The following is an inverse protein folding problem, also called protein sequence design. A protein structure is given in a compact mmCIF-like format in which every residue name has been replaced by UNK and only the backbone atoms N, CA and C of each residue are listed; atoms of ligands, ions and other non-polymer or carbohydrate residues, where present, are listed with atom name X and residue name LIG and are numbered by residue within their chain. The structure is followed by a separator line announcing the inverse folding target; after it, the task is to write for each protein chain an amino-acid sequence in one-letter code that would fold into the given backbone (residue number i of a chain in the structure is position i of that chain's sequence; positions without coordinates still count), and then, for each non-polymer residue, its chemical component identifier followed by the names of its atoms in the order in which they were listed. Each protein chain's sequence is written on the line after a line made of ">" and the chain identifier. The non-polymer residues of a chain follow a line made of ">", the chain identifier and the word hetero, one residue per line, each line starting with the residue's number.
data_IF_233863124581
#
_entry.id   IF_233863124581
#
_cell.length_a   1.000
_cell.length_b   1.000
_cell.length_c   1.000
_cell.angle_alpha   90.00
_cell.angle_beta   90.00
_cell.angle_gamma   90.00
#
_symmetry.space_group_name_H-M   'P 1'
#
loop_
_entity.id
_entity.type
_entity.pdbx_description
1 polymer ?
#
# COMPACT_ATOMS: atom_id res chain seq x y z
N UNK A 1 -11.46 -33.85 16.32
CA UNK A 1 -10.81 -33.71 16.08
C UNK A 1 -10.69 -32.38 14.87
N UNK A 2 -11.67 -32.79 14.04
CA UNK A 2 -11.88 -31.93 12.83
C UNK A 2 -11.94 -30.72 12.76
N UNK A 3 -13.33 -30.37 13.81
CA UNK A 3 -13.56 -28.86 14.30
C UNK A 3 -12.42 -28.52 15.06
N UNK A 4 -12.12 -29.04 16.06
CA UNK A 4 -10.75 -28.21 16.35
C UNK A 4 -9.48 -27.78 15.70
N UNK A 5 -9.03 -28.68 14.56
CA UNK A 5 -8.35 -28.27 13.36
C UNK A 5 -8.56 -27.22 12.89
N UNK A 6 -10.09 -27.09 12.58
CA UNK A 6 -10.90 -26.06 11.20
C UNK A 6 -10.95 -24.73 12.20
N UNK A 7 -11.20 -24.74 13.54
CA UNK A 7 -10.78 -23.79 14.15
C UNK A 7 -10.04 -23.25 14.67
N UNK A 8 -8.74 -23.72 15.16
CA UNK A 8 -6.94 -23.21 15.52
C UNK A 8 -6.58 -23.00 14.12
N UNK A 9 -7.06 -23.12 12.76
CA UNK A 9 -6.45 -22.76 11.15
C UNK A 9 -7.06 -21.62 10.88
N UNK A 10 -8.72 -21.59 11.02
CA UNK A 10 -9.27 -20.27 11.23
C UNK A 10 -8.60 -19.48 11.57
N UNK A 11 -8.85 -19.43 13.01
CA UNK A 11 -8.34 -18.79 13.86
C UNK A 11 -6.83 -17.90 13.71
N UNK A 12 -5.88 -18.86 13.12
CA UNK A 12 -4.67 -18.46 12.89
C UNK A 12 -4.31 -17.81 11.53
N UNK A 13 -5.15 -17.76 10.54
CA UNK A 13 -5.26 -17.54 9.52
C UNK A 13 -5.62 -16.10 9.46
N UNK A 14 -7.12 -15.85 10.40
CA UNK A 14 -7.29 -14.78 10.36
C UNK A 14 -6.30 -13.66 11.03
N UNK A 15 -5.62 -14.46 12.13
CA UNK A 15 -4.46 -13.30 12.94
C UNK A 15 -3.06 -13.05 11.66
N UNK A 16 -2.86 -14.42 10.90
CA UNK A 16 -1.91 -13.96 10.02
C UNK A 16 -2.48 -12.56 8.82
N UNK A 17 -3.52 -13.16 8.60
CA UNK A 17 -4.39 -12.02 7.68
C UNK A 17 -3.66 -10.65 8.29
N UNK A 18 -4.43 -10.39 9.09
CA UNK A 18 -4.55 -8.77 10.00
C UNK A 18 -2.84 -8.63 10.04
N UNK A 19 -2.06 -9.45 10.28
CA UNK A 19 -0.44 -8.91 10.22
C UNK A 19 -0.21 -8.36 9.30
N UNK A 20 -0.17 -9.49 7.79
CA UNK A 20 0.14 -9.04 6.41
C UNK A 20 -0.09 -8.12 6.34
N UNK A 21 -1.92 -7.56 6.13
CA UNK A 21 -1.63 -6.65 5.59
C UNK A 21 -1.62 -5.36 6.23
N UNK A 22 -1.47 -5.46 7.24
CA UNK A 22 -0.23 -4.21 8.08
C UNK A 22 0.83 -3.73 7.40
N UNK A 23 1.54 -4.54 7.24
CA UNK A 23 2.80 -4.37 6.40
C UNK A 23 3.13 -4.20 5.15
N UNK A 24 1.69 -4.83 4.28
CA UNK A 24 2.37 -4.82 2.69
C UNK A 24 2.14 -3.47 2.21
N UNK A 25 2.03 -3.47 0.89
CA UNK A 25 2.02 -2.27 0.38
C UNK A 25 1.29 -2.24 -0.98
N UNK A 26 0.41 -3.19 -0.95
CA UNK A 26 -0.44 -4.08 -2.09
C UNK A 26 -1.82 -3.32 -1.90
N UNK A 27 -2.17 -2.52 -1.37
CA UNK A 27 -3.56 -1.80 -1.27
C UNK A 27 -3.86 -1.16 -2.43
N UNK A 28 -3.30 -0.68 -3.07
CA UNK A 28 -3.67 -0.25 -4.38
C UNK A 28 -2.39 -0.02 -5.44
N UNK A 29 -2.37 -0.70 -6.50
CA UNK A 29 -1.23 -1.25 -7.45
C UNK A 29 -1.96 -0.79 -8.91
N UNK A 30 -0.85 -0.20 -9.29
CA UNK A 30 -1.84 0.05 -11.26
C UNK A 30 -0.33 0.21 -11.69
N UNK A 31 -0.08 0.18 -13.25
CA UNK A 31 1.28 -0.34 -14.02
C UNK A 31 0.41 0.13 -15.11
N UNK A 32 2.26 0.93 -16.16
CA UNK A 32 1.60 1.65 -17.16
C UNK A 32 2.89 1.13 -17.77
N UNK A 33 2.97 0.86 -19.57
CA UNK A 33 4.21 0.65 -20.07
C UNK A 33 4.31 1.91 -21.28
N UNK A 34 5.56 2.89 -20.58
CA UNK A 34 5.49 4.07 -20.96
C UNK A 34 6.85 4.15 -21.91
N UNK A 35 7.29 5.39 -23.04
CA UNK A 35 8.59 5.41 -23.29
C UNK A 35 9.35 6.76 -22.33
N UNK A 36 10.07 6.69 -21.71
CA UNK A 36 9.96 7.78 -20.32
C UNK A 36 11.29 8.37 -20.59
N UNK A 37 11.50 9.31 -20.53
CA UNK A 37 12.97 10.18 -19.94
C UNK A 37 13.51 9.30 -18.83
N UNK A 38 14.70 8.90 -19.30
CA UNK A 38 15.38 7.79 -18.25
C UNK A 38 16.07 9.24 -17.21
N UNK A 39 17.17 9.90 -17.60
CA UNK A 39 18.68 10.91 -16.69
C UNK A 39 18.11 12.17 -17.10
N UNK A 40 18.37 12.71 -16.01
CA UNK A 40 18.77 14.38 -16.56
C UNK A 40 20.26 14.38 -17.08
N UNK A 41 20.56 15.25 -18.09
CA UNK A 41 21.54 15.29 -19.38
C UNK A 41 21.75 14.56 -20.60
N UNK A 42 20.56 13.14 -20.36
CA UNK A 42 20.20 12.36 -21.52
C UNK A 42 19.09 12.67 -22.38
N UNK A 43 19.48 12.52 -24.04
CA UNK A 43 18.38 12.64 -24.96
C UNK A 43 17.11 11.40 -24.70
N UNK A 44 18.25 10.07 -24.34
CA UNK A 44 17.71 8.74 -24.72
C UNK A 44 16.61 8.38 -24.01
N UNK A 45 15.22 7.94 -24.73
CA UNK A 45 14.41 7.46 -24.26
C UNK A 45 14.29 5.74 -23.61
N UNK A 46 13.72 5.29 -22.53
CA UNK A 46 13.91 4.46 -22.27
C UNK A 46 11.86 3.54 -22.48
N UNK A 47 11.66 2.84 -22.86
CA UNK A 47 10.52 2.01 -22.77
C UNK A 47 10.83 0.97 -21.57
N UNK A 48 9.52 1.40 -20.16
CA UNK A 48 10.02 0.69 -19.24
C UNK A 48 8.43 0.57 -18.90
N UNK A 49 7.96 -0.38 -18.11
CA UNK A 49 7.14 -0.36 -16.81
C UNK A 49 7.31 0.27 -16.22
N UNK A 50 6.22 0.93 -15.81
CA UNK A 50 6.42 1.67 -14.22
C UNK A 50 5.21 1.48 -13.45
N UNK A 51 5.38 0.92 -11.78
CA UNK A 51 4.55 0.43 -11.39
C UNK A 51 4.47 1.48 -10.16
N UNK A 52 3.30 1.77 -9.89
CA UNK A 52 2.89 2.13 -8.51
C UNK A 52 2.17 1.63 -7.35
N UNK A 53 2.64 1.32 -5.87
CA UNK A 53 2.43 0.25 -5.02
C UNK A 53 1.61 1.35 -3.72
N UNK A 54 0.94 1.55 -3.65
CA UNK A 54 0.46 2.42 -2.38
C UNK A 54 0.03 1.31 -1.61
N UNK A 55 0.33 1.40 -0.12
CA UNK A 55 0.76 0.76 1.52
C UNK A 55 -0.38 1.99 2.13
N UNK A 56 -0.13 1.73 3.21
CA UNK A 56 -0.83 2.55 4.85
C UNK A 56 -0.03 3.54 5.27
N UNK A 57 1.40 2.76 4.61
CA UNK A 57 2.72 3.78 5.38
C UNK A 57 3.42 4.52 4.71
N UNK A 58 3.41 4.02 2.72
CA UNK A 58 4.09 4.75 2.44
C UNK A 58 3.78 4.09 0.67
N UNK A 59 4.65 4.77 -0.20
CA UNK A 59 4.38 4.18 -1.28
C UNK A 59 5.86 3.73 -2.23
N UNK A 60 5.25 2.39 -2.94
CA UNK A 60 6.73 1.97 -3.73
C UNK A 60 6.36 2.16 -5.70
N UNK A 61 7.24 2.71 -6.00
CA UNK A 61 7.76 3.24 -7.22
C UNK A 61 7.97 2.37 -7.65
N UNK A 62 8.02 1.64 -8.99
CA UNK A 62 8.88 0.69 -9.58
C UNK A 62 8.86 0.66 -11.11
N UNK A 63 10.35 0.86 -11.83
CA UNK A 63 10.55 1.05 -13.06
C UNK A 63 11.67 0.08 -13.26
N UNK A 64 10.94 -0.76 -14.60
CA UNK A 64 11.42 -1.61 -14.95
C UNK A 64 11.88 -1.94 -16.22
N UNK A 65 12.93 -2.13 -16.90
CA UNK A 65 12.97 -1.55 -18.04
C UNK A 65 12.83 -2.92 -19.19
N UNK A 66 11.56 -2.31 -20.01
CA UNK A 66 11.57 -3.55 -21.21
C UNK A 66 12.06 -3.39 -22.87
N UNK A 67 13.40 -4.28 -23.08
CA UNK A 67 13.96 -4.93 -22.00
C UNK A 67 14.58 -4.30 -20.96
N UNK A 68 15.15 -5.21 -19.83
CA UNK A 68 15.85 -5.02 -18.52
C UNK A 68 17.16 -4.10 -18.57
N UNK A 69 18.06 -4.58 -19.52
CA UNK A 69 19.35 -3.93 -20.06
C UNK A 69 18.90 -2.68 -20.96
N UNK A 70 18.90 -1.55 -21.02
CA UNK A 70 18.59 -0.20 -22.15
C UNK A 70 19.88 0.57 -21.79
N UNK A 71 20.00 1.24 -22.93
CA UNK A 71 21.37 2.35 -22.86
C UNK A 71 22.21 2.36 -21.77
N UNK A 72 22.76 1.03 -22.36
CA UNK A 72 24.07 -0.45 -21.21
C UNK A 72 24.32 0.27 -19.67
N UNK A 73 22.49 -0.05 -19.06
CA UNK A 73 22.43 0.45 -18.21
C UNK A 73 21.21 -1.07 -18.09
N UNK A 74 21.18 -1.33 -16.27
CA UNK A 74 20.59 -2.79 -16.28
C UNK A 74 19.20 -1.41 -15.32
N UNK A 75 17.61 -1.39 -15.80
CA UNK A 75 16.86 -0.72 -15.47
C UNK A 75 16.00 -1.46 -14.96
N UNK A 76 16.07 -1.53 -13.26
CA UNK A 76 15.26 -2.59 -12.41
C UNK A 76 15.09 -1.66 -11.20
N UNK A 77 14.36 -0.64 -10.77
CA UNK A 77 14.59 0.24 -9.34
C UNK A 77 12.55 -0.39 -8.74
N UNK A 78 13.29 -0.63 -7.57
CA UNK A 78 12.02 -0.53 -6.62
C UNK A 78 12.41 0.72 -5.46
N UNK A 79 11.93 1.54 -4.99
CA UNK A 79 12.36 2.81 -4.54
C UNK A 79 10.86 3.07 -3.75
N UNK A 80 11.16 2.87 -2.44
CA UNK A 80 10.11 3.24 -1.35
C UNK A 80 10.17 4.93 -0.72
N UNK A 81 9.02 5.55 -0.39
CA UNK A 81 8.92 6.61 0.39
C UNK A 81 7.74 5.87 1.06
N UNK A 82 8.34 6.41 2.23
CA UNK A 82 7.36 6.14 3.66
C UNK A 82 6.95 7.10 4.14
N UNK A 83 5.42 7.55 4.57
CA UNK A 83 4.87 8.64 5.18
C UNK A 83 4.22 8.06 6.66
N UNK A 84 4.55 7.09 7.10
CA UNK A 84 4.33 6.69 8.00
C UNK A 84 4.76 7.27 9.55
N UNK A 85 4.74 6.89 10.68
CA UNK A 85 5.18 7.61 12.22
C UNK A 85 6.53 8.36 12.18
N UNK A 86 6.61 9.10 12.50
CA UNK A 86 8.32 9.46 12.37
C UNK A 86 8.81 9.89 10.78
N UNK A 87 8.46 9.32 9.98
CA UNK A 87 8.84 9.51 8.27
C UNK A 87 8.81 10.56 8.07
N UNK A 88 9.93 11.83 7.25
CA UNK A 88 9.56 12.52 6.60
C UNK A 88 10.06 12.45 5.43
N UNK A 89 8.55 12.28 4.59
CA UNK A 89 8.51 11.94 2.83
C UNK A 89 9.01 13.31 2.67
N UNK A 90 9.09 14.81 2.37
CA UNK A 90 9.92 15.66 2.09
C UNK A 90 11.54 15.31 2.09
N UNK A 91 11.77 14.84 3.04
CA UNK A 91 13.39 14.68 3.46
C UNK A 91 13.79 13.42 2.19
N UNK A 92 12.84 12.47 2.19
CA UNK A 92 13.55 11.03 1.38
C UNK A 92 13.16 11.41 0.06
N UNK A 93 12.39 12.39 -0.47
CA UNK A 93 12.34 12.79 -1.72
C UNK A 93 13.27 13.63 -2.02
N UNK A 94 13.84 14.48 -1.07
CA UNK A 94 15.09 15.19 -1.59
C UNK A 94 16.44 14.57 -1.20
N UNK A 95 16.22 13.59 -0.75
CA UNK A 95 17.49 12.33 -1.01
C UNK A 95 17.18 11.55 -2.30
N UNK A 96 16.12 11.55 -2.77
CA UNK A 96 15.59 10.52 -3.63
C UNK A 96 16.63 12.10 -4.94
N UNK A 97 16.31 13.51 -4.63
CA UNK A 97 16.45 13.77 -5.75
C UNK A 97 18.52 13.64 -5.62
N UNK A 98 19.11 14.18 -4.86
CA UNK A 98 20.52 14.00 -4.50
C UNK A 98 21.19 12.66 -5.13
N UNK A 99 20.78 11.92 -4.98
CA UNK A 99 21.14 10.42 -5.76
C UNK A 99 21.21 10.23 -7.04
N UNK A 100 20.01 11.32 -7.51
CA UNK A 100 19.80 11.49 -9.50
C UNK A 100 18.81 10.65 -9.49
N UNK A 101 17.78 10.16 -8.49
CA UNK A 101 17.25 8.68 -9.15
C UNK A 101 16.60 9.12 -10.02
N UNK A 102 16.21 7.98 -11.22
CA UNK A 102 15.65 8.46 -12.87
C UNK A 102 14.08 8.69 -12.86
N UNK A 103 14.13 9.84 -13.91
CA UNK A 103 13.14 11.10 -13.46
C UNK A 103 11.65 10.57 -13.54
N UNK A 104 11.17 9.60 -14.04
CA UNK A 104 9.63 8.70 -13.58
C UNK A 104 9.61 8.75 -12.35
N UNK A 105 10.42 8.25 -11.26
CA UNK A 105 10.26 7.89 -10.30
C UNK A 105 10.25 9.01 -9.50
N UNK A 106 11.23 10.30 -9.65
CA UNK A 106 10.64 11.44 -8.91
C UNK A 106 9.64 12.50 -9.49
N UNK A 107 9.53 11.78 -11.10
CA UNK A 107 7.74 12.12 -11.32
C UNK A 107 6.74 12.15 -10.52
N UNK A 108 6.59 11.03 -10.31
CA UNK A 108 5.70 9.93 -9.10
C UNK A 108 5.41 10.42 -7.98
N UNK A 109 7.13 10.15 -6.94
CA UNK A 109 7.41 10.88 -5.75
C UNK A 109 6.77 12.11 -6.13
N UNK A 110 7.20 13.39 -6.46
CA UNK A 110 6.63 14.32 -6.51
C UNK A 110 5.16 14.79 -6.18
N UNK A 111 4.23 13.64 -6.85
CA UNK A 111 2.96 13.84 -6.62
C UNK A 111 2.42 13.42 -5.35
N UNK A 112 3.00 12.79 -4.60
CA UNK A 112 2.89 12.43 -2.87
C UNK A 112 3.84 13.28 -1.81
N UNK A 113 4.12 14.36 -2.60
CA UNK A 113 4.88 15.51 -1.68
C UNK A 113 4.06 16.32 -1.20
N UNK A 114 4.35 16.61 0.08
CA UNK A 114 3.17 17.62 1.03
C UNK A 114 2.99 18.67 0.48
N UNK A 115 4.03 19.50 -0.29
CA UNK A 115 3.57 20.26 -1.39
C UNK A 115 3.10 20.40 -2.38
N UNK A 116 2.79 19.44 -3.21
CA UNK A 116 2.24 19.05 -4.27
C UNK A 116 0.84 20.02 -4.76
N UNK A 117 0.38 20.47 -5.75
CA UNK A 117 -1.17 21.01 -5.50
C UNK A 117 -2.05 19.76 -5.51
N UNK A 118 -2.06 18.16 -5.99
CA UNK A 118 -2.42 16.99 -6.07
C UNK A 118 -3.38 17.03 -4.30
N UNK A 119 -2.53 17.33 -3.49
CA UNK A 119 -2.67 16.76 -2.38
C UNK A 119 -3.46 15.74 -1.80
N UNK A 120 -2.34 14.82 -2.38
CA UNK A 120 -2.48 13.27 -2.20
C UNK A 120 -2.24 12.33 -1.00
N UNK A 121 -0.62 13.59 -1.06
CA UNK A 121 0.11 13.05 0.25
C UNK A 121 -0.87 13.29 1.87
N UNK A 122 -1.56 13.91 2.00
CA UNK A 122 -2.48 14.24 3.17
C UNK A 122 -3.54 13.39 2.79
N UNK A 123 -4.32 12.84 2.33
CA UNK A 123 -5.54 12.27 2.21
C UNK A 123 -4.80 10.84 2.39
N UNK A 124 -4.07 10.32 1.49
CA UNK A 124 -3.33 8.55 1.79
C UNK A 124 -2.72 8.51 2.77
N UNK A 125 -2.11 10.10 3.94
CA UNK A 125 -1.69 9.76 5.18
C UNK A 125 -2.53 9.22 6.04
N UNK A 126 -3.30 10.27 6.55
CA UNK A 126 -4.91 10.53 7.16
C UNK A 126 -5.06 9.09 7.09
N UNK A 127 -5.51 8.70 5.83
CA UNK A 127 -6.26 7.26 5.57
C UNK A 127 -5.51 6.12 5.96
N UNK A 128 -4.42 6.08 5.45
CA UNK A 128 -3.80 5.03 5.73
C UNK A 128 -3.17 4.87 7.43
N UNK A 129 -3.10 5.90 8.10
CA UNK A 129 -2.84 6.19 9.74
C UNK A 129 -4.02 5.39 10.05
N UNK A 130 -5.32 5.90 9.56
CA UNK A 130 -6.99 5.44 10.26
C UNK A 130 -7.16 4.07 10.12
N UNK A 131 -6.73 3.49 8.91
CA UNK A 131 -6.73 2.10 8.57
C UNK A 131 -5.63 1.76 9.57
N UNK A 132 -4.35 2.06 9.38
CA UNK A 132 -3.32 1.08 10.18
C UNK A 132 -3.75 0.84 12.00
N UNK A 133 -4.62 2.30 12.49
CA UNK A 133 -5.13 1.73 13.97
C UNK A 133 -6.27 1.18 13.97
N UNK A 134 -7.12 1.07 13.02
CA UNK A 134 -8.29 0.20 13.05
C UNK A 134 -7.65 -1.34 12.99
N UNK A 135 -6.87 -1.48 12.17
CA UNK A 135 -6.47 -2.58 11.83
C UNK A 135 -5.18 -3.29 12.86
N UNK A 136 -4.52 -2.46 14.12
CA UNK A 136 -4.00 -2.92 15.14
C UNK A 136 -4.63 -3.20 15.74
N UNK A 137 -6.28 -2.49 15.93
CA UNK A 137 -7.21 -2.48 17.26
C UNK A 137 -7.60 -4.38 16.67
N UNK A 138 -8.17 -4.58 15.30
CA UNK A 138 -8.48 -5.68 15.52
C UNK A 138 -8.08 -6.50 15.58
N UNK A 139 -5.95 -6.60 15.73
CA UNK A 139 -5.85 -7.64 16.12
C UNK A 139 -5.62 -8.03 17.41
N UNK A 140 -5.97 -6.64 18.26
CA UNK A 140 -6.25 -6.79 19.69
C UNK A 140 -6.97 -7.69 19.95
N UNK A 141 -8.48 -7.36 19.35
CA UNK A 141 -9.81 -7.88 19.28
C UNK A 141 -9.73 -9.49 18.89
N UNK A 142 -8.82 -9.31 17.84
CA UNK A 142 -8.33 -11.51 17.56
C UNK A 142 -7.68 -11.82 18.70
N UNK A 143 -6.53 -11.55 19.28
CA UNK A 143 -6.16 -11.86 20.59
C UNK A 143 -6.89 -11.80 21.69
N UNK A 144 -7.80 -10.98 22.01
CA UNK A 144 -8.80 -11.03 23.31
C UNK A 144 -9.89 -12.32 23.03
N UNK A 145 -10.29 -12.59 21.32
CA UNK A 145 -11.20 -13.58 21.09
C UNK A 145 -10.40 -14.72 21.32
N UNK A 146 -9.21 -15.07 21.06
CA UNK A 146 -8.58 -15.93 21.30
C UNK A 146 -8.77 -16.65 22.49
N UNK A 147 -8.06 -15.60 23.45
CA UNK A 147 -8.13 -15.83 25.16
C UNK A 147 -9.61 -16.28 25.50
N UNK A 148 -10.80 -15.55 25.06
CA UNK A 148 -12.24 -15.72 25.47
C UNK A 148 -12.44 -16.89 24.99
N UNK A 149 -12.17 -17.75 24.10
CA UNK A 149 -11.94 -19.04 23.02
C UNK A 149 -11.76 -20.30 23.97
N UNK A 150 -9.69 -20.13 25.05
CA UNK A 150 -10.17 -20.84 25.40
C UNK A 150 -10.21 -21.15 26.76
N UNK A 151 -11.49 -19.95 27.13
CA UNK A 151 -12.31 -20.35 28.42
C UNK A 151 -13.25 -20.43 28.13
N UNK A 152 -14.52 -21.34 28.97
CA UNK A 152 -15.88 -21.57 28.48
C UNK A 152 -16.72 -20.53 28.46
N UNK A 153 -15.68 -19.47 27.47
CA UNK A 153 -16.87 -17.87 27.54
C UNK A 153 -17.39 -17.86 26.25
N UNK A 154 -18.08 -18.70 25.23
CA UNK A 154 -18.03 -18.54 23.73
C UNK A 154 -18.40 -17.49 23.64
N UNK A 155 -19.72 -16.81 23.71
CA UNK A 155 -20.56 -16.04 23.77
C UNK A 155 -20.06 -14.56 23.37
N UNK A 156 -19.05 -13.97 24.33
CA UNK A 156 -17.78 -13.08 24.04
C UNK A 156 -16.87 -13.01 23.16
N UNK A 157 -16.49 -14.84 22.96
CA UNK A 157 -15.26 -14.35 22.08
C UNK A 157 -16.06 -14.52 20.78
N UNK A 158 -17.31 -15.26 20.53
CA UNK A 158 -18.04 -14.76 19.01
C UNK A 158 -18.23 -13.08 19.03
N UNK A 159 -18.57 -12.33 20.26
CA UNK A 159 -18.61 -10.95 20.11
C UNK A 159 -17.62 -10.32 19.44
N UNK A 160 -16.09 -10.27 19.99
CA UNK A 160 -14.98 -10.16 19.78
C UNK A 160 -14.40 -10.40 18.61
N UNK A 161 -14.87 -11.36 18.24
CA UNK A 161 -14.39 -12.14 16.78
C UNK A 161 -15.46 -10.92 15.57
N UNK A 162 -16.79 -10.67 15.65
CA UNK A 162 -17.65 -10.21 14.83
C UNK A 162 -17.08 -8.42 15.13
N UNK A 163 -16.61 -8.14 16.31
CA UNK A 163 -15.55 -6.57 16.57
C UNK A 163 -14.87 -6.58 15.52
N UNK A 164 -13.64 -7.64 15.32
CA UNK A 164 -12.72 -7.84 14.58
C UNK A 164 -13.24 -7.65 13.31
N UNK A 165 -14.19 -8.03 12.71
CA UNK A 165 -14.87 -8.30 11.06
C UNK A 165 -14.83 -6.57 10.98
N UNK A 166 -15.84 -6.19 12.22
CA UNK A 166 -16.31 -4.85 11.74
C UNK A 166 -14.98 -3.98 11.84
N UNK A 167 -14.03 -3.71 12.80
CA UNK A 167 -12.99 -2.98 12.39
C UNK A 167 -12.19 -3.24 11.10
N UNK A 168 -11.66 -4.16 10.52
CA UNK A 168 -11.43 -4.60 9.61
C UNK A 168 -11.93 -3.84 8.35
N UNK A 169 -13.62 -4.13 8.05
CA UNK A 169 -14.17 -3.17 6.99
C UNK A 169 -14.07 -1.97 7.26
N UNK A 170 -14.34 -1.20 8.23
CA UNK A 170 -13.88 0.07 8.86
C UNK A 170 -12.62 0.37 8.36
N UNK A 171 -11.55 -0.39 8.39
CA UNK A 171 -10.28 0.36 7.80
C UNK A 171 -10.08 0.25 6.25
N UNK A 172 -11.32 -1.22 5.57
CA UNK A 172 -11.75 -0.80 3.87
C UNK A 172 -12.35 0.30 3.70
N UNK A 173 -13.56 1.05 4.55
CA UNK A 173 -14.25 2.35 4.37
C UNK A 173 -13.09 3.54 3.92
N UNK A 174 -12.09 3.47 5.24
CA UNK A 174 -10.96 4.26 5.68
C UNK A 174 -10.63 4.65 4.10
N UNK A 175 -9.96 3.40 3.73
CA UNK A 175 -8.95 3.54 2.39
C UNK A 175 -9.81 4.05 0.95
N UNK A 176 -11.46 3.50 1.01
CA UNK A 176 -12.16 3.47 0.00
C UNK A 176 -12.71 5.06 -0.42
N UNK A 177 -12.68 6.06 0.72
CA UNK A 177 -12.97 7.48 1.20
C UNK A 177 -11.64 7.84 0.42
N UNK A 178 -10.40 7.52 0.70
CA UNK A 178 -9.01 8.13 0.18
C UNK A 178 -8.95 8.03 -1.41
N UNK A 179 -9.74 6.99 -1.61
CA UNK A 179 -9.21 6.44 -3.35
C UNK A 179 -10.07 7.41 -3.74
N UNK A 180 -11.68 7.72 -3.76
CA UNK A 180 -12.34 8.20 -4.32
C UNK A 180 -12.41 10.16 -4.48
N UNK A 181 -11.34 10.45 -3.71
CA UNK A 181 -11.45 11.81 -3.92
C UNK A 181 -10.87 12.09 -5.48
N UNK A 182 -11.50 12.88 -5.75
CA UNK A 182 -10.77 13.63 -6.99
C UNK A 182 -9.34 13.97 -7.00
N UNK A 183 -8.57 13.29 -7.94
CA UNK A 183 -7.27 13.14 -7.80
C UNK A 183 -6.40 13.70 -8.97
N UNK A 184 -5.22 14.15 -8.90
CA UNK A 184 -4.59 14.85 -10.30
C UNK A 184 -4.36 12.97 -11.37
N UNK A 185 -4.16 13.73 -12.65
CA UNK A 185 -4.05 11.99 -13.55
C UNK A 185 -2.53 12.13 -13.77
N UNK A 186 -2.21 11.14 -13.57
CA UNK A 186 -0.91 10.87 -13.29
C UNK A 186 -0.58 10.72 -14.87
N UNK A 187 0.22 10.91 -15.79
CA UNK A 187 0.14 10.88 -17.18
C UNK A 187 2.07 10.85 -17.68
N UNK A 188 2.29 10.12 -18.82
CA UNK A 188 3.36 9.43 -19.02
C UNK A 188 3.43 9.81 -20.09
N UNK A 189 3.80 10.63 -21.11
CA UNK A 189 3.02 11.31 -22.76
C UNK A 189 1.75 11.13 -22.24
N UNK A 190 1.65 9.44 -23.76
CA UNK A 190 -0.02 9.38 -24.05
C UNK A 190 -0.48 8.32 -23.27
N UNK A 191 0.31 8.07 -22.15
CA UNK A 191 -0.90 6.83 -21.24
C UNK A 191 -0.86 7.38 -19.75
N UNK A 192 -2.28 6.99 -19.22
CA UNK A 192 -1.91 7.66 -18.28
C UNK A 192 -1.87 6.15 -17.22
N UNK A 193 -1.77 6.63 -16.16
CA UNK A 193 -1.20 5.40 -15.06
C UNK A 193 -2.34 5.52 -13.93
N UNK A 194 -3.62 4.14 -14.36
CA UNK A 194 -4.78 4.30 -13.74
C UNK A 194 -4.46 2.91 -12.23
N UNK A 195 -4.54 3.27 -11.15
CA UNK A 195 -4.26 2.47 -10.12
C UNK A 195 -5.69 1.48 -9.75
N UNK A 196 -5.41 0.38 -9.26
CA UNK A 196 -6.65 -0.58 -9.08
C UNK A 196 -6.45 -1.15 -7.70
N UNK A 197 -7.84 -1.46 -7.06
CA UNK A 197 -7.43 -2.37 -5.65
C UNK A 197 -6.76 -2.91 -5.57
N UNK A 198 -5.62 -3.43 -4.96
CA UNK A 198 -4.61 -4.09 -4.39
C UNK A 198 -5.00 -5.98 -3.62
N UNK A 199 -4.02 -6.47 -4.14
CA UNK A 199 -4.59 -7.94 -3.65
C UNK A 199 -4.88 -7.78 -1.89
N UNK A 200 -4.11 -6.54 -1.33
CA UNK A 200 -4.71 -6.29 0.26
C UNK A 200 -5.76 -6.14 0.39
N UNK A 201 -6.61 -5.09 -0.10
CA UNK A 201 -7.67 -4.99 -0.05
C UNK A 201 -8.55 -5.76 -0.38
N UNK A 202 -8.83 -6.89 -1.38
CA UNK A 202 -9.62 -7.65 -1.88
C UNK A 202 -9.38 -9.14 -0.55
N UNK A 203 -8.07 -9.29 0.06
CA UNK A 203 -7.82 -9.98 1.30
C UNK A 203 -8.54 -9.40 2.67
N UNK A 204 -8.53 -8.82 3.30
CA UNK A 204 -8.98 -8.29 4.08
C UNK A 204 -10.51 -7.92 3.80
N UNK A 205 -11.00 -7.62 3.25
CA UNK A 205 -12.98 -8.05 2.44
C UNK A 205 -12.85 -9.10 2.53
N UNK A 206 -11.99 -10.25 2.53
CA UNK A 206 -12.45 -11.70 2.23
C UNK A 206 -12.62 -12.26 3.41
N UNK A 207 -11.47 -11.77 4.49
CA UNK A 207 -11.57 -12.17 6.11
C UNK A 207 -12.66 -11.16 7.21
N UNK A 208 -12.76 -10.75 6.66
CA UNK A 208 -13.20 -9.23 7.42
C UNK A 208 -15.24 -9.44 7.00
#
# INVERSE_FOLDING_TARGET
>A
RLFWLLRVVVSLFVGAVVLTIQFTRDWESGWVTANTSYKSFSRALVNADIGLHVGLAGVNVTLVGNPVNQVNETIDYNENFAWGFGADYDHSYSEGLDKGLPSPILYMAEKFTTRSPCGMHRQYRTSGHYASLTLWMAFCTWLISILLFSMPVLLYGGYMLLLTAALMLFSLLFFFTARNTPKCPIQFGPAALTTDYGGSFWLTLATG
#
